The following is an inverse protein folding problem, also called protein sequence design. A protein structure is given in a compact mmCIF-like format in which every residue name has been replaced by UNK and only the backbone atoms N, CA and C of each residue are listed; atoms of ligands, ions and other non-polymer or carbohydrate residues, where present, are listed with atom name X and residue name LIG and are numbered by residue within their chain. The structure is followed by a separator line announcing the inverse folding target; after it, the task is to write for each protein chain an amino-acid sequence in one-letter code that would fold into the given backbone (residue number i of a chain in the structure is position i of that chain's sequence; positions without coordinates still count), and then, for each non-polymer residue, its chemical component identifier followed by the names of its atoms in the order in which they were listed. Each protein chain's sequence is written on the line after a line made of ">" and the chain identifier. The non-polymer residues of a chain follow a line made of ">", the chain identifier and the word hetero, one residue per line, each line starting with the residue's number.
data_IF_581321013240
#
_entry.id   IF_581321013240
#
_cell.length_a   1.000
_cell.length_b   1.000
_cell.length_c   1.000
_cell.angle_alpha   90.00
_cell.angle_beta   90.00
_cell.angle_gamma   90.00
#
_symmetry.space_group_name_H-M   'P 1'
#
loop_
_entity.id
_entity.type
_entity.pdbx_description
1 polymer ?
#
# COMPACT_ATOMS: atom_id res chain seq x y z
N UNK A 1 -2.15 -16.48 -31.35
CA UNK A 1 -2.68 -18.14 -30.20
C UNK A 1 -2.07 -17.52 -28.71
N UNK A 2 -1.72 -16.77 -28.41
CA UNK A 2 -1.56 -16.43 -27.00
C UNK A 2 -1.36 -17.84 -26.01
N UNK A 3 -0.07 -18.23 -26.03
CA UNK A 3 0.11 -19.63 -24.98
C UNK A 3 -0.36 -18.67 -23.28
N UNK A 4 -1.18 -19.90 -22.24
CA UNK A 4 -1.16 -19.33 -21.40
C UNK A 4 0.08 -20.33 -20.46
N UNK A 5 0.44 -19.47 -19.70
CA UNK A 5 2.34 -19.67 -19.44
C UNK A 5 1.32 -19.95 -17.45
N UNK A 6 0.96 -21.48 -17.49
CA UNK A 6 0.39 -21.63 -15.88
C UNK A 6 1.66 -22.33 -15.27
N UNK A 7 2.30 -22.87 -15.74
CA UNK A 7 3.86 -23.57 -15.40
C UNK A 7 5.59 -22.92 -15.00
N UNK A 8 5.16 -21.97 -15.39
CA UNK A 8 6.21 -20.51 -15.53
C UNK A 8 6.67 -19.82 -14.20
N UNK A 9 8.01 -20.05 -13.80
CA UNK A 9 8.18 -19.22 -12.83
C UNK A 9 8.22 -17.85 -13.08
N UNK A 10 8.18 -16.53 -12.08
CA UNK A 10 8.46 -15.19 -12.19
C UNK A 10 9.35 -14.45 -12.87
N UNK A 11 10.29 -15.58 -13.00
CA UNK A 11 11.77 -15.22 -13.37
C UNK A 11 11.47 -15.39 -15.44
N UNK A 12 10.50 -16.22 -15.75
CA UNK A 12 10.50 -16.17 -17.24
C UNK A 12 9.64 -14.53 -17.63
N UNK A 13 9.27 -14.05 -16.69
CA UNK A 13 7.78 -13.13 -17.29
C UNK A 13 8.62 -11.77 -17.05
N UNK A 14 9.18 -11.96 -15.47
CA UNK A 14 10.69 -10.58 -15.55
C UNK A 14 11.97 -10.55 -16.99
N UNK A 15 12.09 -11.83 -16.98
CA UNK A 15 13.26 -12.14 -18.25
C UNK A 15 12.72 -11.39 -20.06
N UNK A 16 11.19 -11.34 -20.14
CA UNK A 16 10.67 -11.56 -21.44
C UNK A 16 10.47 -10.28 -20.93
N UNK A 17 10.51 -9.53 -20.14
CA UNK A 17 10.23 -8.37 -19.64
C UNK A 17 11.16 -7.10 -20.27
N UNK A 18 12.55 -7.61 -20.02
CA UNK A 18 13.81 -7.06 -19.97
C UNK A 18 13.98 -6.56 -18.45
N UNK A 19 13.40 -7.43 -17.39
CA UNK A 19 13.94 -6.44 -16.36
C UNK A 19 14.93 -7.46 -15.13
N UNK A 20 15.51 -7.24 -15.17
CA UNK A 20 16.61 -7.96 -13.68
C UNK A 20 16.17 -8.22 -12.61
N UNK A 21 15.96 -9.52 -12.31
CA UNK A 21 15.80 -10.06 -10.95
C UNK A 21 16.64 -10.31 -9.98
N UNK A 22 17.28 -9.31 -9.85
CA UNK A 22 18.20 -9.47 -8.75
C UNK A 22 18.12 -10.52 -7.42
N UNK A 23 18.77 -11.76 -7.17
CA UNK A 23 18.57 -12.59 -6.06
C UNK A 23 19.08 -12.08 -4.68
N UNK A 24 20.14 -10.86 -5.04
CA UNK A 24 20.66 -10.27 -3.96
C UNK A 24 20.32 -9.22 -3.15
N UNK A 25 19.56 -8.99 -2.12
CA UNK A 25 19.44 -7.60 -1.40
C UNK A 25 20.82 -6.41 -1.80
N UNK A 26 20.10 -5.34 -2.68
CA UNK A 26 21.13 -4.26 -2.60
C UNK A 26 20.85 -3.25 -1.69
N UNK A 27 21.70 -2.15 -1.35
CA UNK A 27 21.51 -1.40 -0.22
C UNK A 27 20.33 -0.68 -0.65
N UNK A 28 20.49 -0.09 -1.84
CA UNK A 28 18.80 0.68 -2.34
C UNK A 28 17.65 -0.37 -1.97
N UNK A 29 17.01 -0.72 -2.40
CA UNK A 29 16.40 -1.94 -2.20
C UNK A 29 15.74 -2.14 -0.51
N UNK A 30 17.24 -2.30 0.15
CA UNK A 30 16.37 -2.04 2.00
C UNK A 30 15.89 -1.04 2.17
N UNK A 31 16.57 0.09 1.61
CA UNK A 31 16.62 1.54 2.39
C UNK A 31 14.90 2.10 1.21
N UNK A 32 14.83 1.67 0.12
CA UNK A 32 13.28 2.28 -0.21
C UNK A 32 12.49 0.96 0.56
N UNK A 33 12.46 -0.26 1.06
CA UNK A 33 11.48 -0.69 2.02
C UNK A 33 11.15 -0.41 2.96
N UNK A 34 12.98 -0.07 3.59
CA UNK A 34 12.57 1.14 4.54
C UNK A 34 11.76 2.14 5.02
N UNK A 35 11.65 3.17 4.14
CA UNK A 35 11.02 4.35 4.08
C UNK A 35 10.18 3.77 3.45
N UNK A 36 9.72 3.15 2.35
CA UNK A 36 8.11 2.75 2.56
C UNK A 36 7.25 2.69 3.68
N UNK A 37 7.75 1.61 4.02
CA UNK A 37 7.61 0.87 5.27
C UNK A 37 7.02 1.80 6.96
N UNK A 38 8.26 2.63 6.92
CA UNK A 38 7.77 3.88 7.73
C UNK A 38 6.60 4.73 7.37
N UNK A 39 6.43 5.14 6.35
CA UNK A 39 5.52 6.20 5.53
C UNK A 39 4.30 5.30 5.47
N UNK A 40 4.27 4.34 5.50
CA UNK A 40 2.99 3.29 5.62
C UNK A 40 2.22 3.35 6.52
N UNK A 41 3.69 2.86 7.86
CA UNK A 41 2.81 2.87 9.14
C UNK A 41 2.25 4.36 9.38
N UNK A 42 3.17 5.61 9.03
CA UNK A 42 2.69 7.28 9.13
C UNK A 42 1.01 7.19 8.60
N UNK A 43 0.84 6.76 7.44
CA UNK A 43 0.08 6.67 6.53
C UNK A 43 -1.79 6.06 7.30
N UNK A 44 -1.12 5.06 8.09
CA UNK A 44 -2.11 4.09 9.07
C UNK A 44 -2.23 5.14 10.07
N UNK A 45 -1.06 5.24 11.43
CA UNK A 45 -1.47 6.22 12.03
C UNK A 45 -2.14 7.65 11.71
N UNK A 46 -2.13 7.79 11.16
CA UNK A 46 -2.95 9.28 10.87
C UNK A 46 -4.41 8.86 10.35
N UNK A 47 -4.53 7.94 9.60
CA UNK A 47 -5.86 7.67 9.09
C UNK A 47 -6.75 6.90 10.39
N UNK A 48 -5.98 6.28 11.17
CA UNK A 48 -6.82 5.77 12.38
C UNK A 48 -6.85 6.60 13.52
N UNK A 49 -6.31 7.90 13.52
CA UNK A 49 -6.30 9.07 14.17
C UNK A 49 -7.60 9.88 13.65
N UNK A 50 -7.61 10.45 12.77
CA UNK A 50 -8.64 10.61 11.89
C UNK A 50 -10.16 10.15 12.16
N UNK A 51 -10.09 8.76 11.78
CA UNK A 51 -10.69 8.31 12.28
C UNK A 51 -11.52 7.69 13.61
N UNK A 52 -10.49 7.85 14.50
CA UNK A 52 -10.95 8.09 16.57
C UNK A 52 -11.64 9.22 16.86
N UNK A 53 -11.02 11.02 16.05
CA UNK A 53 -11.13 11.55 16.33
C UNK A 53 -12.56 12.00 15.87
N UNK A 54 -13.28 11.72 14.77
CA UNK A 54 -14.61 12.00 14.12
C UNK A 54 -15.30 11.04 15.09
N UNK A 55 -15.15 9.76 16.08
CA UNK A 55 -15.96 8.74 16.27
C UNK A 55 -16.06 9.08 17.78
N UNK A 56 -14.99 9.95 18.31
CA UNK A 56 -15.03 10.55 19.88
C UNK A 56 -15.94 11.74 19.86
N UNK A 57 -15.97 12.53 18.73
CA UNK A 57 -16.58 13.84 18.57
C UNK A 57 -18.27 13.43 18.51
N UNK A 58 -19.36 13.70 19.47
CA UNK A 58 -20.65 13.08 19.20
C UNK A 58 -21.01 14.39 18.33
N UNK A 59 -20.39 15.42 18.15
CA UNK A 59 -20.84 16.89 17.61
C UNK A 59 -20.67 16.83 16.28
N UNK A 60 -20.00 15.72 15.46
CA UNK A 60 -19.67 15.44 13.99
C UNK A 60 -20.58 14.65 12.96
N UNK A 61 -21.42 13.91 13.61
CA UNK A 61 -22.29 13.24 12.74
C UNK A 61 -23.29 14.04 11.66
N UNK A 62 -22.36 15.06 11.03
CA UNK A 62 -22.88 15.52 9.45
C UNK A 62 -22.09 15.16 8.87
N UNK A 63 -23.05 14.38 7.46
CA UNK A 63 -22.42 13.51 6.49
C UNK A 63 -20.90 13.53 5.91
N UNK A 64 -20.47 14.57 5.45
CA UNK A 64 -18.96 14.88 5.32
C UNK A 64 -18.15 14.06 6.21
N UNK A 65 -18.27 13.91 7.88
CA UNK A 65 -17.31 13.12 8.34
C UNK A 65 -17.35 12.02 8.30
N UNK A 66 -18.57 11.03 7.72
CA UNK A 66 -18.48 10.08 6.97
C UNK A 66 -17.71 9.62 5.64
N UNK A 67 -18.32 10.72 4.71
CA UNK A 67 -17.34 10.52 3.30
C UNK A 67 -15.58 10.66 3.89
N UNK A 68 -15.31 11.37 4.73
CA UNK A 68 -13.90 11.60 5.60
C UNK A 68 -13.13 10.24 6.00
N UNK A 69 -14.24 9.61 6.66
CA UNK A 69 -13.76 8.44 7.31
C UNK A 69 -14.21 7.36 6.01
N UNK A 70 -14.65 7.23 4.93
CA UNK A 70 -14.49 6.40 3.77
C UNK A 70 -12.93 6.75 3.53
N UNK A 71 -12.84 7.84 3.16
CA UNK A 71 -11.26 8.07 2.42
C UNK A 71 -10.27 7.65 3.42
N UNK A 72 -10.43 8.23 4.63
CA UNK A 72 -9.36 7.34 5.43
C UNK A 72 -9.54 5.80 5.40
N UNK A 73 -10.35 5.49 5.45
CA UNK A 73 -10.79 3.73 4.94
C UNK A 73 -10.00 3.52 3.77
N UNK A 74 -10.14 4.04 2.85
CA UNK A 74 -9.41 3.64 1.44
C UNK A 74 -7.89 4.11 1.51
N UNK A 75 -6.90 5.24 2.52
CA UNK A 75 -5.85 5.21 2.71
C UNK A 75 -5.58 4.43 3.44
N UNK A 76 -6.01 3.49 4.02
CA UNK A 76 -5.66 2.51 4.59
C UNK A 76 -5.34 1.22 3.80
N UNK A 77 -6.25 1.37 2.80
CA UNK A 77 -6.19 -0.25 2.28
C UNK A 77 -5.58 -0.21 1.17
#
# INVERSE_FOLDING_TARGET
>A
MGQCYYNETIGFFYNNSGKELSSHWRPKDVVVVALGLTVSVLVLLTNLLVIAAIASNRRFHQPIYYLLGNLAAADLF
#
